data_IF_883932825680
#
_entry.id   IF_883932825680
#
_cell.length_a   1.000
_cell.length_b   1.000
_cell.length_c   1.000
_cell.angle_alpha   90.00
_cell.angle_beta   90.00
_cell.angle_gamma   90.00
#
_symmetry.space_group_name_H-M   'P 1'
#
loop_
_entity.id
_entity.type
_entity.pdbx_description
1 polymer ?
#
# COMPACT_ATOMS: atom_id res chain seq x y z
N UNK A 1 -19.04 -2.16 -8.07
CA UNK A 1 -17.87 -2.03 -6.34
C UNK A 1 -16.63 -0.95 -6.64
N UNK A 2 -17.11 0.11 -6.53
CA UNK A 2 -15.97 1.23 -6.42
C UNK A 2 -14.85 0.51 -5.65
N UNK A 3 -13.77 0.66 -5.98
CA UNK A 3 -12.49 0.58 -4.51
C UNK A 3 -11.39 1.31 -5.50
N UNK A 4 -11.52 2.31 -4.54
CA UNK A 4 -10.04 3.09 -4.75
C UNK A 4 -9.36 2.36 -3.59
N UNK A 5 -8.32 2.69 -4.55
CA UNK A 5 -7.10 1.95 -3.62
C UNK A 5 -6.96 2.05 -2.05
N UNK A 6 -6.68 0.84 -1.32
CA UNK A 6 -6.73 1.00 -0.35
C UNK A 6 -5.25 0.44 0.57
N UNK A 7 -4.61 0.77 1.38
CA UNK A 7 -3.92 0.67 2.23
C UNK A 7 -3.62 0.48 3.74
N UNK A 8 -3.42 -0.85 3.88
CA UNK A 8 -3.80 -1.50 5.27
C UNK A 8 -2.63 -1.11 6.14
N UNK A 9 -2.34 -0.53 7.10
CA UNK A 9 -1.75 -0.28 8.08
C UNK A 9 -1.67 -1.40 9.16
N UNK A 10 -0.62 -2.35 9.37
CA UNK A 10 -0.31 -3.66 10.55
C UNK A 10 0.68 -3.35 11.09
N UNK A 11 0.84 -3.48 12.48
CA UNK A 11 2.12 -3.48 13.48
C UNK A 11 1.96 -3.87 15.34
N UNK A 12 2.48 -4.81 15.63
CA UNK A 12 2.05 -4.69 17.47
C UNK A 12 2.13 -3.62 18.08
N UNK A 13 1.46 -3.47 18.78
CA UNK A 13 1.58 -2.47 20.27
C UNK A 13 2.99 -1.95 19.98
N UNK A 14 3.03 -0.21 20.24
CA UNK A 14 4.27 0.60 20.52
C UNK A 14 5.63 0.77 19.26
N UNK A 15 4.97 -0.19 18.10
CA UNK A 15 6.02 -0.12 17.02
C UNK A 15 6.01 1.42 16.32
N UNK A 16 4.53 2.38 16.66
CA UNK A 16 4.92 3.29 16.51
C UNK A 16 3.61 3.62 15.27
N UNK A 17 2.86 2.40 15.21
CA UNK A 17 1.72 2.26 13.74
C UNK A 17 0.94 3.53 14.08
N UNK A 18 0.56 3.91 14.73
CA UNK A 18 -0.37 5.74 15.29
C UNK A 18 0.75 6.83 14.72
N UNK A 19 1.76 6.81 15.04
CA UNK A 19 2.84 7.46 14.35
C UNK A 19 2.83 7.66 13.14
N UNK A 20 3.05 6.65 12.42
CA UNK A 20 3.17 6.46 11.04
C UNK A 20 2.13 7.14 10.65
N UNK A 21 0.85 6.54 11.30
CA UNK A 21 -0.79 7.36 10.54
C UNK A 21 -0.96 8.72 10.78
N UNK A 22 -0.43 9.13 11.40
CA UNK A 22 -0.28 10.11 11.53
C UNK A 22 0.70 11.15 10.94
N UNK A 23 1.50 10.85 10.63
CA UNK A 23 2.89 11.14 9.68
C UNK A 23 2.23 11.26 8.08
N UNK A 24 1.75 10.25 7.19
CA UNK A 24 0.89 10.11 6.61
C UNK A 24 -0.19 10.52 5.99
N UNK A 25 -1.12 10.67 7.47
CA UNK A 25 -2.56 11.55 6.70
C UNK A 25 -2.74 13.08 7.16
N UNK A 26 -3.13 13.52 6.28
CA UNK A 26 -3.22 14.83 6.43
C UNK A 26 -4.88 14.85 7.23
N UNK A 27 -4.47 15.18 8.83
CA UNK A 27 -5.70 15.43 9.61
C UNK A 27 -6.58 16.95 8.91
N UNK A 28 -6.22 17.73 8.37
CA UNK A 28 -6.76 18.79 7.61
C UNK A 28 -7.94 18.80 6.62
N UNK A 29 -7.47 17.82 6.07
CA UNK A 29 -8.37 17.42 4.78
C UNK A 29 -9.73 17.28 5.19
N UNK A 30 -10.53 17.99 4.39
CA UNK A 30 -11.70 18.11 5.19
C UNK A 30 -12.37 17.06 3.31
N UNK A 31 -12.94 15.77 4.23
CA UNK A 31 -13.46 14.70 3.78
C UNK A 31 -14.65 15.08 2.95
N UNK A 32 -14.13 15.97 1.88
CA UNK A 32 -15.17 16.08 0.73
C UNK A 32 -16.16 15.20 0.20
N UNK A 33 -17.01 14.80 -0.45
CA UNK A 33 -17.98 13.94 -0.59
C UNK A 33 -16.98 13.61 -1.93
N UNK A 34 -15.74 12.62 -1.99
CA UNK A 34 -15.20 11.36 -2.90
C UNK A 34 -16.42 11.00 -3.70
N UNK A 35 -16.70 10.64 -4.45
CA UNK A 35 -17.74 9.87 -5.47
C UNK A 35 -17.48 7.84 -4.56
N UNK A 36 -18.52 7.54 -3.65
CA UNK A 36 -18.28 6.71 -2.65
C UNK A 36 -17.45 6.42 -0.98
N UNK A 37 -17.54 7.73 -0.91
CA UNK A 37 -16.87 7.78 0.63
C UNK A 37 -18.13 7.88 1.83
N UNK A 38 -18.31 6.84 2.37
CA UNK A 38 -18.76 6.62 3.97
C UNK A 38 -17.18 6.31 4.93
N UNK A 39 -16.66 7.00 5.42
CA UNK A 39 -15.62 6.80 6.28
C UNK A 39 -16.28 6.55 7.95
N UNK A 40 -15.61 5.38 7.90
CA UNK A 40 -15.59 4.81 9.25
C UNK A 40 -14.43 5.64 10.14
N UNK A 41 -14.41 5.65 11.79
CA UNK A 41 -13.53 6.25 12.42
C UNK A 41 -12.20 5.80 12.38
N UNK A 42 -11.73 4.55 11.57
CA UNK A 42 -10.17 4.19 11.08
C UNK A 42 -9.56 4.25 9.82
N UNK A 43 -10.15 5.52 8.63
CA UNK A 43 -9.51 5.47 7.44
C UNK A 43 -8.79 6.76 7.40
N UNK A 44 -7.65 6.94 6.87
CA UNK A 44 -7.16 8.13 6.72
C UNK A 44 -6.82 8.18 5.26
N UNK A 45 -6.43 9.63 4.74
CA UNK A 45 -6.22 9.87 3.40
C UNK A 45 -4.69 10.35 3.49
N UNK A 46 -4.30 9.41 2.85
CA UNK A 46 -2.51 10.09 2.37
C UNK A 46 -2.48 10.15 0.74
N UNK A 47 -1.05 10.24 0.40
CA UNK A 47 -1.21 11.15 -0.87
C UNK A 47 0.21 10.39 -1.52
N UNK A 48 -0.40 9.83 -3.18
CA UNK A 48 1.00 9.29 -4.18
C UNK A 48 1.43 10.31 -4.83
N UNK A 49 2.47 10.80 -5.49
CA UNK A 49 2.90 11.57 -6.10
C UNK A 49 3.20 10.83 -7.50
N UNK A 50 2.60 11.53 -8.25
CA UNK A 50 2.72 10.95 -9.86
C UNK A 50 3.04 11.91 -11.01
N UNK A 51 3.82 11.84 -11.88
CA UNK A 51 4.26 13.01 -12.68
C UNK A 51 3.15 13.06 -13.31
N UNK A 52 2.60 14.87 -13.35
CA UNK A 52 1.37 15.75 -13.80
C UNK A 52 1.36 15.69 -15.52
N UNK A 53 0.83 15.38 -16.00
CA UNK A 53 0.96 16.12 -17.90
C UNK A 53 0.96 17.43 -18.41
N UNK A 54 0.39 18.06 -16.40
CA UNK A 54 0.98 19.90 -16.94
C UNK A 54 1.88 20.00 -16.75
N UNK A 55 3.19 19.42 -16.38
CA UNK A 55 4.34 19.59 -16.36
C UNK A 55 5.14 19.94 -18.00
N UNK A 56 4.28 19.32 -18.64
CA UNK A 56 4.33 19.39 -20.39
C UNK A 56 3.82 20.63 -20.94
N UNK A 57 3.17 21.49 -20.49
CA UNK A 57 1.64 22.32 -20.50
C UNK A 57 2.24 23.76 -19.98
N UNK A 58 3.39 24.16 -19.82
CA UNK A 58 3.79 25.56 -19.69
C UNK A 58 2.93 26.80 -19.53
N UNK A 59 2.31 27.53 -18.62
CA UNK A 59 1.85 28.36 -18.22
C UNK A 59 0.41 28.40 -18.10
N UNK A 60 -0.12 27.18 -17.33
CA UNK A 60 -1.55 26.90 -16.71
C UNK A 60 -1.03 26.24 -15.11
N UNK A 61 -1.74 26.87 -14.45
CA UNK A 61 -1.98 26.52 -12.69
C UNK A 61 -2.58 25.33 -12.91
N UNK A 62 -1.89 23.87 -12.63
CA UNK A 62 -2.82 22.53 -12.27
C UNK A 62 -3.71 22.99 -11.81
N UNK A 63 -4.90 22.63 -11.33
CA UNK A 63 -6.32 22.96 -10.18
C UNK A 63 -6.75 21.38 -10.21
N UNK A 64 -6.09 20.74 -9.72
CA UNK A 64 -7.02 19.40 -8.66
C UNK A 64 -8.55 19.65 -8.56
N UNK A 65 -9.13 18.52 -8.66
CA UNK A 65 -10.30 18.64 -8.07
C UNK A 65 -10.33 17.69 -6.44
N UNK A 66 -9.22 16.87 -6.44
CA UNK A 66 -8.81 16.61 -5.44
C UNK A 66 -7.24 15.92 -5.14
N UNK A 67 -6.71 16.00 -3.80
CA UNK A 67 -5.51 16.28 -3.30
C UNK A 67 -4.35 17.83 -4.45
N UNK A 68 -3.11 18.05 -4.50
CA UNK A 68 -2.17 19.00 -4.90
C UNK A 68 -1.91 19.23 -6.36
N UNK A 69 -1.05 19.40 -6.82
CA UNK A 69 -0.52 19.31 -7.88
C UNK A 69 0.59 20.98 -7.48
N UNK A 70 1.87 20.39 -7.21
CA UNK A 70 3.32 21.43 -7.33
C UNK A 70 4.37 20.53 -8.04
N UNK A 71 4.88 22.29 -8.50
CA UNK A 71 6.06 21.61 -9.79
C UNK A 71 5.78 20.64 -10.60
N UNK A 72 5.15 20.51 -11.46
CA UNK A 72 4.69 19.09 -12.74
C UNK A 72 4.36 18.19 -11.72
N UNK A 73 4.10 17.94 -10.70
CA UNK A 73 3.80 16.33 -9.66
C UNK A 73 2.70 16.66 -9.05
N UNK A 74 1.61 15.83 -9.11
CA UNK A 74 -0.09 15.52 -8.46
C UNK A 74 0.55 14.47 -7.43
N UNK A 75 -0.20 15.11 -6.50
CA UNK A 75 -0.60 14.59 -5.04
C UNK A 75 -1.75 13.88 -5.08
N UNK A 76 -2.02 12.47 -5.51
CA UNK A 76 -3.24 11.53 -5.52
C UNK A 76 -4.03 11.18 -4.34
N UNK A 77 -4.81 11.33 -4.25
CA UNK A 77 -5.21 10.86 -2.63
C UNK A 77 -5.08 9.11 -2.43
N UNK A 78 -4.99 8.74 -1.91
CA UNK A 78 -5.22 7.25 -1.56
C UNK A 78 -5.68 6.92 0.39
N UNK A 79 -6.28 5.83 0.51
CA UNK A 79 -6.96 5.73 1.35
C UNK A 79 -5.71 4.76 2.08
N UNK A 80 -6.06 4.77 3.47
CA UNK A 80 -5.29 4.42 4.61
C UNK A 80 -6.29 3.60 5.36
N UNK A 81 -5.97 2.34 5.90
CA UNK A 81 -6.74 1.32 6.87
C UNK A 81 -6.25 1.26 8.11
N UNK A 82 -6.53 2.19 9.35
CA UNK A 82 -5.79 1.35 10.08
C UNK A 82 -6.46 -0.19 10.69
N UNK A 83 -5.68 -1.20 10.60
CA UNK A 83 -6.00 -2.53 11.08
C UNK A 83 -5.30 -2.68 12.47
N UNK A 84 -6.94 -2.10 13.58
CA UNK A 84 -6.04 -2.43 15.05
C UNK A 84 -6.13 -4.03 15.50
N UNK A 85 -4.86 -4.22 16.20
CA UNK A 85 -4.42 -4.75 17.02
C UNK A 85 -4.62 -5.98 16.88
N UNK A 86 -4.08 -6.57 15.51
CA UNK A 86 -3.14 -7.69 15.72
C UNK A 86 -2.36 -8.51 16.95
N UNK A 87 -2.71 -9.62 17.71
CA UNK A 87 -2.42 -9.94 18.53
C UNK A 87 -1.51 -11.51 18.35
N UNK A 88 -0.43 -11.86 19.18
CA UNK A 88 -0.21 -12.77 18.81
C UNK A 88 -1.13 -14.40 19.53
N UNK A 89 -1.17 -15.12 18.22
CA UNK A 89 -2.15 -15.74 18.50
C UNK A 89 -4.02 -16.11 18.01
N UNK A 90 -3.83 -15.12 16.75
CA UNK A 90 -5.42 -14.30 16.97
C UNK A 90 -5.90 -15.48 15.57
N UNK A 91 -4.98 -15.98 14.85
CA UNK A 91 -5.30 -17.22 13.94
C UNK A 91 -5.93 -18.59 15.12
N UNK A 92 -5.55 -18.43 16.05
CA UNK A 92 -6.05 -19.47 17.11
C UNK A 92 -7.52 -18.93 17.66
N UNK A 93 -7.96 -17.78 17.74
CA UNK A 93 -9.43 -17.23 17.92
C UNK A 93 -9.11 -16.59 19.36
N UNK A 94 -7.71 -15.96 20.10
CA UNK A 94 -7.67 -15.48 20.81
C UNK A 94 -8.05 -13.94 20.58
N UNK A 95 -8.43 -13.35 20.07
CA UNK A 95 -8.84 -11.72 19.51
C UNK A 95 -9.25 -11.63 17.91
N UNK A 96 -10.14 -11.03 18.00
CA UNK A 96 -10.57 -10.08 16.69
C UNK A 96 -10.56 -10.68 15.18
N UNK A 97 -10.54 -12.01 15.64
CA UNK A 97 -10.64 -12.67 13.79
C UNK A 97 -11.71 -12.11 13.08
N UNK A 98 -12.92 -12.07 12.99
CA UNK A 98 -13.74 -11.29 12.04
C UNK A 98 -13.04 -9.97 11.56
N UNK A 99 -12.96 -8.61 11.92
CA UNK A 99 -13.10 -7.72 12.51
C UNK A 99 -11.85 -7.41 11.34
N UNK A 100 -10.59 -7.82 11.70
CA UNK A 100 -8.91 -7.89 10.89
C UNK A 100 -9.42 -8.37 9.76
N UNK A 101 -10.17 -9.53 9.32
CA UNK A 101 -10.40 -9.95 7.94
C UNK A 101 -10.68 -9.50 7.39
N UNK A 102 -12.32 -8.53 7.90
CA UNK A 102 -13.23 -7.81 6.60
C UNK A 102 -11.85 -6.49 6.35
N UNK A 103 -11.05 -5.90 7.60
CA UNK A 103 -10.23 -4.97 7.10
C UNK A 103 -8.93 -5.42 5.80
N UNK A 104 -8.28 -6.41 6.05
CA UNK A 104 -7.55 -7.16 5.13
C UNK A 104 -8.17 -7.45 3.51
N UNK A 105 -9.55 -7.82 3.89
CA UNK A 105 -10.26 -7.98 2.78
C UNK A 105 -10.65 -6.67 2.03
N UNK A 106 -10.84 -5.70 2.00
CA UNK A 106 -10.29 -4.84 1.80
C UNK A 106 -9.32 -4.09 1.20
N UNK A 107 -8.42 -4.27 1.98
CA UNK A 107 -6.71 -3.96 1.61
C UNK A 107 -6.91 -4.79 0.51
N UNK A 108 -5.76 -3.32 0.00
CA UNK A 108 -5.04 -4.22 -1.51
C UNK A 108 -3.73 -4.08 -1.14
N UNK A 109 -3.05 -3.20 -0.44
CA UNK A 109 -1.32 -3.68 0.23
C UNK A 109 -1.41 -3.52 1.65
N UNK A 110 -0.26 -3.99 2.39
CA UNK A 110 0.16 -4.16 3.64
C UNK A 110 1.21 -3.02 3.70
N UNK A 111 1.20 -2.47 4.88
CA UNK A 111 2.34 -1.86 5.13
C UNK A 111 2.43 -2.44 6.93
N UNK A 112 3.52 -3.08 6.87
CA UNK A 112 3.89 -3.87 8.17
C UNK A 112 5.03 -2.65 9.23
N UNK A 113 4.65 -1.98 9.79
CA UNK A 113 4.99 -0.88 10.92
C UNK A 113 6.35 -2.14 11.54
N UNK A 114 7.30 -1.99 11.59
CA UNK A 114 8.20 -2.55 12.85
C UNK A 114 8.89 -1.67 13.26
N UNK A 115 9.45 -1.98 14.32
CA UNK A 115 10.35 -1.17 15.92
C UNK A 115 11.66 -1.37 15.32
N UNK A 116 12.21 -1.21 14.67
CA UNK A 116 14.09 -1.15 13.90
C UNK A 116 14.66 -1.15 15.21
N UNK A 117 14.20 -0.57 16.17
CA UNK A 117 15.11 -0.47 17.64
C UNK A 117 15.13 -1.43 18.41
N UNK A 118 14.44 -2.44 18.31
CA UNK A 118 14.13 -3.12 19.03
C UNK A 118 13.86 -2.79 20.65
N UNK A 119 13.48 -2.30 21.04
CA UNK A 119 13.42 -1.60 22.27
C UNK A 119 11.96 -2.03 22.71
N UNK A 120 11.11 -2.74 21.81
CA UNK A 120 9.35 -3.10 21.95
C UNK A 120 9.45 -4.92 21.92
N UNK A 121 9.06 -5.38 23.30
CA UNK A 121 8.37 -6.70 22.65
C UNK A 121 7.60 -7.25 21.78
N UNK A 122 6.81 -8.22 21.81
CA UNK A 122 5.45 -8.72 21.19
C UNK A 122 4.23 -8.34 21.33
N UNK A 123 4.54 -8.18 22.56
CA UNK A 123 3.11 -7.19 22.98
C UNK A 123 3.40 -5.66 23.32
N UNK A 124 4.59 -5.34 22.94
CA UNK A 124 4.61 -3.29 22.95
C UNK A 124 5.32 -3.18 24.17
N UNK A 125 5.62 -4.07 24.93
CA UNK A 125 6.27 -3.06 26.25
C UNK A 125 7.86 -2.80 26.13
N UNK A 126 8.50 -2.49 27.33
CA UNK A 126 10.02 -1.76 27.02
C UNK A 126 10.84 -2.77 27.06
N UNK A 127 11.56 -3.19 26.72
CA UNK A 127 12.66 -4.46 26.61
C UNK A 127 13.90 -3.99 25.95
N UNK A 128 14.79 -4.93 26.04
CA UNK A 128 16.32 -4.69 25.07
C UNK A 128 16.30 -5.83 24.25
N UNK A 129 17.15 -5.50 23.35
CA UNK A 129 17.61 -6.18 22.75
C UNK A 129 16.64 -7.56 21.87
N UNK A 130 15.28 -7.58 21.98
CA UNK A 130 14.31 -7.57 21.19
C UNK A 130 14.52 -7.47 19.39
N UNK A 131 14.44 -8.68 18.70
CA UNK A 131 15.12 -9.03 17.59
C UNK A 131 13.58 -8.70 16.37
N UNK A 132 13.73 -7.77 15.66
CA UNK A 132 12.63 -7.12 14.79
C UNK A 132 12.25 -7.90 13.67
N UNK A 133 13.38 -9.10 13.26
CA UNK A 133 12.70 -9.64 12.49
C UNK A 133 11.24 -11.30 12.71
N UNK A 134 11.64 -10.92 14.33
CA UNK A 134 10.65 -11.77 15.08
C UNK A 134 9.16 -11.39 14.45
N UNK A 135 9.05 -9.95 14.31
CA UNK A 135 7.50 -9.11 14.03
C UNK A 135 7.59 -9.27 12.37
N UNK A 136 8.23 -9.18 12.05
CA UNK A 136 8.25 -9.42 10.12
C UNK A 136 7.59 -11.04 10.06
N UNK A 137 8.03 -11.97 10.51
CA UNK A 137 7.79 -13.24 10.47
C UNK A 137 6.59 -13.86 10.84
N UNK A 138 6.44 -13.03 12.03
CA UNK A 138 5.22 -13.48 13.11
C UNK A 138 3.86 -12.87 12.11
N UNK A 139 3.72 -11.90 11.71
CA UNK A 139 2.98 -11.26 10.75
C UNK A 139 2.46 -12.12 9.41
N UNK A 140 3.30 -12.47 8.13
CA UNK A 140 3.24 -13.39 7.71
C UNK A 140 2.38 -14.78 8.11
N UNK A 141 3.10 -15.38 9.34
CA UNK A 141 3.03 -16.76 9.55
C UNK A 141 1.36 -16.70 10.37
N UNK A 142 1.09 -15.83 11.10
CA UNK A 142 -0.65 -15.55 11.50
C UNK A 142 -1.37 -15.48 10.03
N UNK A 143 -1.08 -14.86 8.92
CA UNK A 143 -1.62 -14.83 8.00
C UNK A 143 -1.87 -15.85 7.24
N UNK A 144 -0.75 -16.68 7.27
CA UNK A 144 -0.72 -18.14 6.23
C UNK A 144 -1.46 -19.08 6.97
N UNK A 145 -1.24 -18.99 8.32
CA UNK A 145 -1.99 -20.23 9.46
C UNK A 145 -3.62 -19.82 8.97
N UNK A 146 -3.63 -18.81 9.32
CA UNK A 146 -5.11 -18.88 9.53
C UNK A 146 -5.91 -19.03 8.10
N UNK A 147 -4.98 -18.22 7.00
CA UNK A 147 -5.84 -18.97 5.57
C UNK A 147 -5.75 -20.29 5.10
N UNK A 148 -4.53 -21.11 5.60
CA UNK A 148 -4.61 -22.57 5.59
C UNK A 148 -5.26 -23.23 6.41
N UNK A 149 -5.64 -22.85 7.94
CA UNK A 149 -6.79 -23.82 8.66
C UNK A 149 -8.00 -23.47 8.13
N UNK A 150 -7.99 -22.31 7.08
CA UNK A 150 -9.61 -22.49 6.24
C UNK A 150 -9.67 -23.17 5.83
N UNK A 151 -8.21 -23.55 4.44
CA UNK A 151 -8.76 -24.15 3.33
C UNK A 151 -8.37 -25.56 3.76
N UNK A 152 -7.25 -26.15 4.48
CA UNK A 152 -7.43 -27.93 5.61
C UNK A 152 -8.73 -28.08 5.60
N UNK A 153 -9.63 -27.43 6.49
CA UNK A 153 -10.67 -28.16 7.29
C UNK A 153 -11.68 -28.07 6.14
N UNK A 154 -11.33 -27.15 4.75
CA UNK A 154 -12.52 -27.98 3.79
C UNK A 154 -11.94 -28.98 3.17
N UNK A 155 -10.57 -29.00 3.09
CA UNK A 155 -9.96 -30.03 2.09
C UNK A 155 -10.90 -30.92 1.00
N UNK A 156 -10.95 -32.12 2.03
CA UNK A 156 -11.98 -33.18 1.32
C UNK A 156 -12.91 -33.04 0.76
N UNK A 157 -14.21 -31.94 0.97
CA UNK A 157 -15.02 -31.37 0.01
C UNK A 157 -14.35 -30.59 -1.02
N UNK A 158 -13.69 -29.83 -1.06
CA UNK A 158 -13.23 -29.37 -2.53
C UNK A 158 -12.69 -30.28 -3.02
N UNK A 159 -11.76 -31.21 -3.20
CA UNK A 159 -11.38 -31.91 -4.01
C UNK A 159 -12.64 -32.70 -4.55
N UNK A 160 -13.42 -33.54 -3.57
CA UNK A 160 -14.60 -34.60 -4.01
C UNK A 160 -15.35 -33.76 -4.98
N UNK A 161 -15.79 -32.19 -4.61
CA UNK A 161 -16.69 -31.63 -5.41
C UNK A 161 -15.77 -31.22 -6.74
N UNK A 162 -14.69 -31.18 -6.90
CA UNK A 162 -13.70 -30.76 -8.05
C UNK A 162 -13.53 -32.05 -9.00
N UNK A 163 -13.39 -32.72 -8.48
CA UNK A 163 -13.49 -33.98 -9.51
C UNK A 163 -14.96 -34.27 -9.93
N UNK A 164 -16.05 -34.06 -8.97
CA UNK A 164 -17.30 -34.82 -9.65
C UNK A 164 -17.28 -33.88 -10.86
N UNK A 165 -17.59 -32.32 -10.33
CA UNK A 165 -18.13 -31.21 -11.62
C UNK A 165 -16.99 -30.61 -12.31
N UNK A 166 -15.64 -31.33 -12.51
CA UNK A 166 -14.84 -30.82 -13.75
C UNK A 166 -14.62 -29.88 -14.06
N UNK A 167 -14.93 -28.91 -12.77
CA UNK A 167 -14.44 -27.45 -13.11
C UNK A 167 -12.89 -26.95 -13.36
N UNK A 168 -12.41 -25.85 -13.58
CA UNK A 168 -11.04 -25.63 -13.83
C UNK A 168 -10.79 -25.39 -12.01
N UNK A 169 -9.19 -25.48 -11.95
CA UNK A 169 -8.08 -25.43 -10.85
C UNK A 169 -8.87 -24.15 -10.49
N UNK A 170 -8.39 -22.95 -11.27
CA UNK A 170 -8.93 -21.77 -10.86
C UNK A 170 -10.19 -21.04 -10.34
N UNK A 171 -11.36 -21.79 -10.84
CA UNK A 171 -12.55 -21.43 -10.69
C UNK A 171 -12.76 -22.23 -9.31
N UNK A 172 -12.05 -23.76 -8.82
CA UNK A 172 -12.33 -24.21 -8.07
C UNK A 172 -11.67 -23.28 -6.93
N UNK A 173 -10.35 -22.89 -6.44
CA UNK A 173 -9.67 -22.27 -5.53
C UNK A 173 -10.16 -20.86 -5.48
N UNK A 174 -10.52 -20.20 -6.34
CA UNK A 174 -11.01 -18.93 -6.83
C UNK A 174 -12.73 -18.99 -5.57
N UNK A 175 -13.14 -19.53 -6.15
CA UNK A 175 -14.15 -20.01 -5.34
C UNK A 175 -14.23 -20.15 -3.53
N UNK A 176 -13.58 -20.83 -3.26
CA UNK A 176 -12.61 -21.00 -1.70
C UNK A 176 -12.12 -19.91 -1.11
N UNK A 177 -11.59 -18.80 -2.06
CA UNK A 177 -10.45 -17.74 -1.34
C UNK A 177 -11.38 -16.20 -1.88
N UNK A 178 -12.47 -16.38 -2.59
CA UNK A 178 -13.31 -15.57 -2.49
C UNK A 178 -13.84 -14.45 -1.66
N UNK A 179 -13.70 -15.04 -0.57
CA UNK A 179 -14.32 -14.29 1.02
C UNK A 179 -12.93 -13.25 1.55
N UNK A 180 -11.57 -13.78 0.47
CA UNK A 180 -10.75 -12.08 0.83
C UNK A 180 -10.32 -11.16 -0.51
N UNK A 181 -11.40 -11.27 -0.72
CA UNK A 181 -11.27 -9.94 -1.49
C UNK A 181 -10.29 -10.25 -2.87
N UNK A 182 -10.25 -11.19 -3.41
CA UNK A 182 -9.68 -11.86 -4.37
C UNK A 182 -10.27 -12.11 -5.63
N UNK A 183 -9.88 -11.65 -7.20
CA UNK A 183 -9.63 -11.91 -8.57
C UNK A 183 -9.61 -13.18 -8.94
N UNK A 184 -9.97 -13.59 -9.46
CA UNK A 184 -9.73 -14.72 -11.08
C UNK A 184 -7.99 -14.64 -11.33
N UNK A 185 -8.02 -13.40 -11.61
CA UNK A 185 -6.61 -13.25 -12.34
C UNK A 185 -5.19 -13.88 -11.04
N UNK A 186 -5.36 -13.31 -9.55
CA UNK A 186 -4.75 -13.16 -8.72
C UNK A 186 -4.39 -14.70 -8.41
N UNK A 187 -5.71 -15.53 -8.56
CA UNK A 187 -5.74 -16.92 -8.03
C UNK A 187 -4.93 -17.91 -9.42
N UNK A 188 -4.90 -17.43 -10.64
CA UNK A 188 -4.28 -17.66 -11.97
C UNK A 188 -2.47 -17.92 -11.65
N UNK A 189 -2.03 -16.42 -10.63
CA UNK A 189 -0.81 -16.17 -10.85
C UNK A 189 -0.65 -17.30 -9.72
N UNK A 190 -1.25 -17.45 -8.61
CA UNK A 190 -0.70 -18.35 -7.39
C UNK A 190 -0.93 -19.91 -8.23
N UNK A 191 -1.70 -20.35 -9.46
CA UNK A 191 -1.55 -21.60 -9.93
C UNK A 191 -0.86 -21.64 -10.75
N UNK A 192 -0.36 -20.58 -11.70
CA UNK A 192 0.69 -20.66 -12.78
C UNK A 192 2.40 -20.80 -11.69
N UNK A 193 2.61 -20.55 -11.05
CA UNK A 193 3.38 -20.43 -10.00
C UNK A 193 3.46 -21.51 -9.13
N UNK A 194 2.44 -22.54 -8.83
CA UNK A 194 2.59 -23.66 -8.02
C UNK A 194 2.75 -24.84 -9.03
N UNK A 195 2.30 -24.81 -10.80
CA UNK A 195 2.67 -25.61 -11.72
C UNK A 195 3.91 -25.45 -12.20
N UNK A 196 4.48 -24.00 -12.28
CA UNK A 196 6.34 -24.29 -12.36
C UNK A 196 7.09 -24.98 -10.87
N UNK A 197 6.37 -25.44 -9.92
CA UNK A 197 7.19 -25.76 -8.66
C UNK A 197 6.89 -27.91 -8.88
N UNK A 198 5.62 -27.66 -8.83
CA UNK A 198 5.14 -29.09 -8.94
C UNK A 198 4.89 -29.59 -10.12
N UNK A 199 4.91 -29.44 -11.47
CA UNK A 199 4.16 -29.75 -12.89
C UNK A 199 2.87 -30.01 -12.82
N UNK A 200 2.66 -31.25 -11.98
CA UNK A 200 1.18 -32.00 -11.63
C UNK A 200 0.37 -30.93 -11.13
N UNK A 201 -0.92 -30.62 -11.42
CA UNK A 201 -1.87 -29.54 -10.17
C UNK A 201 -3.28 -30.19 -10.37
N UNK A 202 -3.11 -31.91 -10.48
CA UNK A 202 -4.25 -32.57 -9.71
C UNK A 202 -3.99 -31.96 -8.67
N UNK A 203 -4.97 -31.87 -8.30
CA UNK A 203 -5.71 -31.25 -6.64
C UNK A 203 -5.98 -32.31 -5.41
N UNK A 204 -6.40 -33.83 -6.36
CA UNK A 204 -6.48 -34.89 -5.45
C UNK A 204 -5.44 -35.57 -4.73
N UNK A 205 -4.41 -35.45 -5.46
CA UNK A 205 -2.87 -35.69 -5.11
C UNK A 205 -2.18 -34.96 -4.20
N UNK A 206 -2.86 -33.68 -3.96
CA UNK A 206 -2.27 -32.51 -3.22
C UNK A 206 -2.16 -32.90 -1.70
N UNK A 207 -0.81 -32.99 -1.12
CA UNK A 207 -0.95 -33.22 0.43
C UNK A 207 -1.17 -31.88 1.28
N UNK A 208 -1.03 -31.93 2.29
CA UNK A 208 -0.93 -30.94 3.39
C UNK A 208 -0.17 -29.34 2.97
N UNK A 209 1.29 -29.92 2.63
CA UNK A 209 1.94 -29.15 3.03
C UNK A 209 2.09 -28.48 1.26
N UNK A 210 1.71 -29.03 0.28
CA UNK A 210 1.21 -28.18 -0.84
C UNK A 210 0.21 -27.48 -1.15
N UNK A 211 -0.87 -27.45 -0.29
CA UNK A 211 -1.76 -26.92 0.37
C UNK A 211 -1.71 -25.70 1.03
N UNK A 212 -0.54 -25.75 1.90
CA UNK A 212 0.28 -24.66 2.45
C UNK A 212 0.94 -23.72 1.91
N UNK A 213 1.45 -24.56 0.53
CA UNK A 213 2.39 -23.72 -0.42
C UNK A 213 1.82 -23.41 -0.97
N UNK A 214 0.27 -23.65 -1.75
CA UNK A 214 0.01 -22.85 -2.55
C UNK A 214 -1.21 -21.29 -1.34
N UNK A 215 -1.38 -21.59 -0.21
CA UNK A 215 -1.74 -20.49 0.18
C UNK A 215 -0.66 -19.18 0.16
N UNK A 216 0.49 -20.04 0.31
CA UNK A 216 2.11 -18.66 0.14
C UNK A 216 1.53 -18.02 -0.77
N UNK A 217 1.81 -18.80 -1.89
CA UNK A 217 1.59 -17.92 -2.73
C UNK A 217 0.79 -17.42 -3.38
N UNK A 218 -0.52 -18.03 -3.49
CA UNK A 218 -2.29 -16.81 -2.95
C UNK A 218 -1.68 -15.81 -2.49
N UNK A 219 -1.10 -15.85 -0.85
CA UNK A 219 -0.65 -14.38 -0.15
C UNK A 219 0.27 -13.34 -0.37
N UNK A 220 1.29 -14.22 -1.25
CA UNK A 220 2.75 -13.49 -1.76
C UNK A 220 1.24 -12.51 -3.01
N UNK A 221 0.75 -13.23 -3.39
CA UNK A 221 0.03 -12.48 -5.05
C UNK A 221 -1.25 -11.41 -4.04
N UNK A 222 -1.94 -12.31 -3.10
CA UNK A 222 -3.14 -10.84 -2.21
C UNK A 222 -2.67 -10.19 -1.63
N UNK A 223 -1.55 -9.91 -0.58
CA UNK A 223 -1.16 -9.60 -0.17
C UNK A 223 -0.09 -8.81 0.27
N UNK A 224 0.83 -8.56 -0.94
CA UNK A 224 1.92 -7.81 -0.87
C UNK A 224 1.92 -6.86 0.35
N UNK A 225 3.32 -6.98 0.55
CA UNK A 225 3.48 -6.19 2.16
C UNK A 225 4.79 -5.13 2.13
N UNK A 226 4.69 -3.93 2.41
CA UNK A 226 6.07 -3.15 2.63
C UNK A 226 5.98 -3.41 4.13
N UNK A 227 7.29 -3.00 4.47
CA UNK A 227 7.60 -2.90 5.68
C UNK A 227 8.39 -1.70 6.30
N UNK A 228 7.66 -1.21 6.78
CA UNK A 228 8.21 0.31 7.41
C UNK A 228 8.87 -0.25 8.34
N UNK A 229 9.85 -0.24 8.67
CA UNK A 229 11.28 -0.11 9.46
C UNK A 229 11.28 1.16 10.29
N UNK A 230 10.44 1.17 11.08
CA UNK A 230 10.14 2.77 12.05
C UNK A 230 11.47 2.70 13.11
N UNK A 231 11.46 4.19 13.95
CA UNK A 231 12.35 4.27 14.47
C UNK A 231 13.35 4.47 14.40
N UNK A 232 14.25 4.59 13.10
CA UNK A 232 15.45 4.53 12.59
C UNK A 232 16.40 5.62 13.56
N UNK A 233 15.75 6.76 14.40
CA UNK A 233 16.32 7.57 14.81
C UNK A 233 16.52 7.27 16.37
N UNK A 234 16.22 5.91 16.52
CA UNK A 234 17.05 5.61 17.87
C UNK A 234 18.21 4.97 17.73
N UNK A 235 19.09 4.59 18.73
CA UNK A 235 20.50 4.10 19.09
C UNK A 235 20.95 2.88 18.40
N UNK A 236 19.97 1.74 18.42
CA UNK A 236 19.77 0.24 18.32
C UNK A 236 19.66 -0.03 16.93
N UNK A 237 18.86 1.27 16.48
CA UNK A 237 18.40 0.77 15.06
C UNK A 237 18.91 0.23 13.57
N UNK A 238 20.59 0.24 13.89
CA UNK A 238 21.19 0.47 12.83
C UNK A 238 21.78 -1.15 12.81
N UNK A 239 22.16 -1.64 13.92
CA UNK A 239 22.52 -3.35 13.92
C UNK A 239 21.58 -3.99 13.52
N UNK A 240 19.95 -3.91 14.02
CA UNK A 240 19.10 -4.73 13.83
C UNK A 240 18.53 -4.43 12.24
N UNK A 241 18.47 -2.97 11.63
CA UNK A 241 18.76 -2.99 10.27
C UNK A 241 19.64 -3.72 9.50
N UNK A 242 20.90 -3.93 9.46
CA UNK A 242 21.87 -4.17 9.05
C UNK A 242 21.71 -5.84 9.09
N UNK A 243 21.07 -6.60 10.26
CA UNK A 243 20.61 -7.80 10.25
C UNK A 243 19.43 -8.11 9.36
N UNK A 244 18.47 -7.12 9.57
CA UNK A 244 17.18 -7.26 8.54
C UNK A 244 17.01 -7.33 7.13
N UNK A 245 18.43 -6.27 6.86
CA UNK A 245 18.50 -6.21 5.26
C UNK A 245 19.77 -7.23 4.57
N UNK A 246 20.58 -7.99 5.61
CA UNK A 246 20.95 -8.99 5.26
C UNK A 246 20.23 -10.78 5.22
N UNK A 247 19.54 -10.68 6.49
CA UNK A 247 18.28 -12.35 6.38
C UNK A 247 17.44 -11.80 5.16
N UNK A 248 16.64 -10.73 4.50
CA UNK A 248 15.86 -10.41 3.54
C UNK A 248 16.79 -10.21 2.22
N UNK A 249 17.87 -10.51 2.34
CA UNK A 249 18.60 -10.60 0.92
C UNK A 249 18.40 -11.21 -0.07
N UNK A 250 18.11 -11.14 -1.66
CA UNK A 250 17.78 -11.94 -2.66
C UNK A 250 16.97 -11.93 -3.41
N UNK A 251 16.96 -12.51 -4.00
CA UNK A 251 15.87 -12.47 -5.31
C UNK A 251 14.48 -12.77 -5.21
N UNK A 252 14.62 -13.46 -4.07
CA UNK A 252 13.00 -14.02 -3.84
C UNK A 252 12.44 -13.53 -2.54
N UNK A 253 11.37 -13.91 -2.17
CA UNK A 253 10.78 -13.27 -1.38
C UNK A 253 10.82 -14.00 0.05
N UNK A 254 11.11 -13.47 1.14
CA UNK A 254 11.24 -14.09 2.39
C UNK A 254 10.31 -13.54 3.31
N UNK A 255 9.90 -14.69 4.24
CA UNK A 255 8.60 -14.03 5.00
C UNK A 255 7.28 -13.25 4.19
N UNK A 256 7.47 -13.60 2.85
CA UNK A 256 6.25 -12.32 2.27
C UNK A 256 7.18 -11.41 1.37
N UNK A 257 7.96 -11.18 1.78
CA UNK A 257 8.58 -10.23 2.09
C UNK A 257 9.94 -9.98 0.69
N UNK A 258 10.35 -8.89 -0.08
CA UNK A 258 11.09 -8.58 -1.03
C UNK A 258 12.18 -7.48 -0.39
N UNK A 259 13.19 -7.37 -0.24
CA UNK A 259 14.13 -6.47 0.05
C UNK A 259 14.12 -4.83 -0.71
N UNK A 260 13.58 -5.01 -2.02
CA UNK A 260 12.83 -3.53 -2.18
C UNK A 260 11.65 -3.23 -1.78
N UNK A 261 11.17 -3.88 -0.69
CA UNK A 261 9.61 -3.59 -0.26
C UNK A 261 10.04 -3.64 1.31
N UNK A 262 11.05 -3.24 1.75
CA UNK A 262 11.46 -2.83 3.04
C UNK A 262 12.41 -1.41 2.68
N UNK A 263 11.38 -0.39 3.82
CA UNK A 263 11.86 1.11 3.91
C UNK A 263 11.88 1.36 5.36
N UNK A 264 13.24 2.21 5.17
CA UNK A 264 13.75 2.76 6.62
C UNK A 264 12.58 3.85 7.00
N UNK A 265 12.38 4.17 8.43
CA UNK A 265 11.04 5.10 8.53
C UNK A 265 11.71 5.77 9.62
N UNK A 266 11.11 6.89 9.98
CA UNK A 266 11.32 7.57 11.18
C UNK A 266 9.80 8.48 11.55
N UNK A 267 8.98 8.12 11.83
CA UNK A 267 7.88 8.60 11.83
C UNK A 267 7.35 9.33 12.60
N UNK A 268 8.12 9.74 13.91
CA UNK A 268 8.00 10.91 15.02
C UNK A 268 8.46 12.16 14.20
N UNK A 269 9.84 11.59 13.71
CA UNK A 269 10.71 12.84 12.89
C UNK A 269 9.70 14.00 12.33
N UNK A 270 8.95 12.70 11.33
CA UNK A 270 8.17 13.10 10.16
C UNK A 270 6.68 14.09 10.50
N UNK A 271 6.59 13.64 11.29
CA UNK A 271 5.47 13.91 12.40
C UNK A 271 5.54 15.48 13.07
N UNK A 272 6.78 15.64 13.59
CA UNK A 272 7.19 16.74 13.58
C UNK A 272 7.89 17.74 13.19
N UNK A 273 8.25 17.01 12.12
CA UNK A 273 8.58 18.55 10.68
C UNK A 273 7.62 18.98 10.21
N UNK A 274 6.60 18.08 9.79
CA UNK A 274 5.26 18.54 9.35
C UNK A 274 4.37 19.30 10.42
N UNK A 275 4.54 19.07 12.12
CA UNK A 275 4.22 19.86 13.11
C UNK A 275 4.99 21.76 12.78
N UNK A 276 6.30 21.52 12.86
CA UNK A 276 7.01 22.74 12.71
C UNK A 276 6.54 23.90 11.19
N UNK A 277 6.30 22.86 10.05
CA UNK A 277 5.90 23.59 9.33
C UNK A 277 4.74 24.19 9.12
N UNK A 278 3.69 23.38 9.72
CA UNK A 278 2.16 24.65 10.12
C UNK A 278 2.36 25.28 11.06
N UNK A 279 3.64 25.26 11.84
CA UNK A 279 3.06 26.44 12.85
C UNK A 279 4.63 27.13 11.89
N UNK A 280 5.00 27.03 10.87
CA UNK A 280 5.84 28.31 10.59
C UNK A 280 7.69 28.26 10.61
N UNK A 281 7.76 27.48 11.06
CA UNK A 281 9.05 26.98 11.98
C UNK A 281 10.11 26.87 11.09
N UNK A 282 9.99 25.91 10.05
CA UNK A 282 10.72 25.75 8.79
C UNK A 282 9.23 25.65 7.78
N UNK A 283 10.29 25.91 6.51
CA UNK A 283 9.99 25.25 5.28
C UNK A 283 10.84 23.94 4.73
N UNK A 284 9.68 22.83 4.63
CA UNK A 284 10.05 21.83 4.56
C UNK A 284 8.39 21.27 3.65
N UNK A 285 9.05 20.54 2.50
CA UNK A 285 8.06 19.29 1.74
C UNK A 285 8.23 18.11 2.36
N UNK A 286 7.12 17.30 2.51
CA UNK A 286 6.95 16.11 3.12
C UNK A 286 7.68 14.89 2.05
N UNK A 287 8.86 14.21 2.42
CA UNK A 287 10.04 13.22 1.58
C UNK A 287 11.11 13.98 1.28
N UNK A 288 10.98 15.29 1.84
CA UNK A 288 12.56 16.08 1.53
C UNK A 288 13.43 15.56 1.97
N UNK A 289 14.83 15.63 1.46
CA UNK A 289 15.86 15.54 2.37
C UNK A 289 16.89 16.86 3.37
N UNK A 290 15.67 18.02 3.20
CA UNK A 290 16.07 18.95 3.80
C UNK A 290 15.26 20.04 4.14
N UNK A 291 15.49 21.15 5.04
CA UNK A 291 14.06 21.84 5.31
C UNK A 291 15.21 23.13 5.45
N UNK A 292 14.44 24.15 5.46
CA UNK A 292 15.10 25.19 5.66
C UNK A 292 14.25 26.19 6.73
N UNK A 293 15.26 26.64 7.76
CA UNK A 293 14.86 27.13 8.77
C UNK A 293 14.47 28.97 8.91
N UNK A 294 15.68 29.84 7.87
CA UNK A 294 15.60 30.56 6.91
C UNK A 294 15.18 31.15 6.13
N UNK A 295 13.86 30.59 5.57
CA UNK A 295 13.34 31.54 4.55
C UNK A 295 11.73 32.06 5.16
N UNK A 296 11.57 33.14 4.17
CA UNK A 296 11.16 34.87 4.35
C UNK A 296 9.63 34.07 4.99
N UNK A 297 9.13 34.46 6.20
CA UNK A 297 7.83 34.87 7.29
C UNK A 297 7.61 33.60 8.26
N UNK A 298 8.68 32.66 8.48
CA UNK A 298 8.85 31.82 9.55
C UNK A 298 9.29 32.45 10.66
N UNK A 299 8.86 32.10 11.68
CA UNK A 299 8.70 32.28 13.21
C UNK A 299 10.27 31.99 13.78
N UNK A 300 10.54 32.24 14.95
CA UNK A 300 12.02 31.86 15.27
C UNK A 300 11.66 30.57 16.19
N UNK A 301 12.84 29.96 15.88
CA UNK A 301 12.54 28.77 16.71
C UNK A 301 13.01 28.54 18.39
N UNK A 302 12.47 28.12 19.77
CA UNK A 302 13.29 27.69 20.52
C UNK A 302 14.62 26.88 20.85
N UNK A 303 15.61 27.21 21.75
CA UNK A 303 16.80 26.17 21.76
C UNK A 303 16.87 24.76 21.59
N UNK A 304 15.40 24.23 22.20
CA UNK A 304 14.77 22.83 22.23
C UNK A 304 14.23 22.73 21.03
N UNK A 305 13.86 23.22 20.55
CA UNK A 305 13.07 23.02 18.95
C UNK A 305 14.28 22.84 18.00
N UNK A 306 15.28 23.44 18.04
CA UNK A 306 16.67 23.89 17.14
C UNK A 306 17.03 22.87 17.50
N UNK A 307 17.78 22.59 18.91
CA UNK A 307 18.25 20.90 18.62
C UNK A 307 17.81 20.08 18.21
N UNK A 308 16.30 19.86 18.61
CA UNK A 308 16.11 19.10 17.81
C UNK A 308 15.35 18.80 16.30
N UNK A 309 15.90 19.96 15.39
CA UNK A 309 15.48 19.52 14.20
C UNK A 309 16.98 19.54 13.91
N UNK A 310 18.06 20.12 14.40
CA UNK A 310 19.42 19.50 14.24
C UNK A 310 19.61 17.82 14.33
N UNK A 311 19.29 17.34 15.57
CA UNK A 311 19.26 15.81 16.02
C UNK A 311 18.36 14.74 14.66
N UNK A 312 17.42 15.70 14.29
CA UNK A 312 16.76 15.18 13.24
C UNK A 312 17.56 15.18 11.72
N UNK A 313 18.01 16.46 11.41
CA UNK A 313 18.94 16.61 10.12
C UNK A 313 19.82 15.71 10.01
N UNK A 314 20.62 14.91 11.33
CA UNK A 314 21.88 14.69 11.60
C UNK A 314 21.27 13.23 11.27
N UNK A 315 20.51 12.51 12.35
CA UNK A 315 20.18 11.28 12.42
C UNK A 315 19.83 10.19 11.63
N UNK A 316 18.78 11.25 11.01
CA UNK A 316 17.44 10.92 9.96
C UNK A 316 18.09 11.33 8.83
N UNK A 317 17.85 12.78 8.12
CA UNK A 317 17.60 13.49 7.20
C UNK A 317 19.44 13.11 6.40
N UNK A 318 20.39 13.67 6.90
CA UNK A 318 21.51 13.67 6.35
C UNK A 318 21.80 12.23 6.04
N UNK A 319 21.65 10.95 7.10
CA UNK A 319 21.80 9.97 7.15
C UNK A 319 20.88 8.93 6.07
N UNK A 320 19.89 8.98 5.84
CA UNK A 320 18.66 8.30 5.20
C UNK A 320 18.30 9.10 3.80
N UNK A 321 18.40 10.67 3.55
CA UNK A 321 17.61 10.86 2.67
C UNK A 321 16.36 11.63 2.69
N UNK A 322 15.73 10.79 3.66
CA UNK A 322 14.37 11.59 4.13
C UNK A 322 13.84 10.62 4.96
N UNK A 323 12.85 11.15 5.53
CA UNK A 323 11.96 10.15 6.98
C UNK A 323 11.69 9.12 6.83
N UNK A 324 11.87 8.89 5.19
CA UNK A 324 10.94 7.21 4.52
C UNK A 324 9.15 7.16 4.97
N UNK A 325 8.59 7.88 5.71
CA UNK A 325 7.16 7.99 5.66
C UNK A 325 6.39 8.25 4.20
N UNK A 326 6.64 9.11 3.71
CA UNK A 326 6.32 9.27 1.72
C UNK A 326 6.72 8.03 1.19
N UNK A 327 8.03 7.47 1.47
CA UNK A 327 8.37 6.39 0.43
C UNK A 327 7.75 5.16 0.56
N UNK A 328 7.38 4.60 2.31
CA UNK A 328 6.59 3.56 1.75
C UNK A 328 4.97 3.56 1.66
N UNK A 329 4.77 5.04 1.51
CA UNK A 329 3.60 5.27 0.80
C UNK A 329 3.63 4.70 -0.55
N UNK A 330 4.52 5.79 -1.55
CA UNK A 330 4.97 5.38 -2.84
C UNK A 330 4.98 3.72 -3.06
N UNK A 331 6.14 3.10 -2.52
CA UNK A 331 6.39 1.99 -2.51
C UNK A 331 5.08 0.92 -2.66
N UNK A 332 3.79 1.28 -1.60
CA UNK A 332 2.90 0.43 -1.31
C UNK A 332 1.91 0.83 -2.64
N UNK A 333 2.03 1.81 -2.84
CA UNK A 333 1.37 1.77 -4.52
C UNK A 333 1.90 0.99 -5.91
N UNK A 334 3.40 1.59 -5.76
CA UNK A 334 4.16 0.87 -6.71
C UNK A 334 4.25 -0.71 -7.06
N UNK A 335 4.30 -1.33 -5.87
CA UNK A 335 4.06 -2.54 -5.57
C UNK A 335 2.74 -3.38 -5.94
N UNK A 336 1.94 -3.09 -6.52
CA UNK A 336 0.66 -3.14 -7.09
C UNK A 336 0.64 -2.95 -7.72
N UNK A 337 1.65 -1.96 -8.74
CA UNK A 337 1.29 -1.80 -10.04
C UNK A 337 0.46 -0.75 -10.73
N UNK A 338 -0.30 0.15 -9.50
CA UNK A 338 -1.45 0.95 -10.04
C UNK A 338 -0.70 2.01 -11.20
N UNK A 339 -2.08 2.24 -12.15
CA UNK A 339 -1.69 2.91 -13.40
C UNK A 339 -2.11 4.39 -13.00
N UNK A 340 -2.27 5.26 -13.10
CA UNK A 340 -2.30 6.63 -12.65
C UNK A 340 -3.23 6.79 -13.98
N UNK A 341 -4.38 7.10 -14.10
CA UNK A 341 -5.33 8.18 -15.37
C UNK A 341 -6.06 9.40 -15.21
N UNK A 342 -5.77 10.03 -16.06
CA UNK A 342 -6.47 11.59 -16.06
C UNK A 342 -7.38 11.52 -17.26
N UNK A 343 -8.64 10.98 -16.68
CA UNK A 343 -9.95 11.78 -17.44
C UNK A 343 -9.68 13.47 -17.52
N UNK A 344 -10.11 13.27 -19.30
CA UNK A 344 -10.11 15.03 -19.42
C UNK A 344 -11.57 15.33 -20.28
N UNK A 345 -12.02 16.23 -20.39
CA UNK A 345 -12.48 17.35 -21.33
C UNK A 345 -12.21 17.62 -22.34
N UNK A 346 -10.91 18.42 -22.45
CA UNK A 346 -10.07 18.84 -23.23
C UNK A 346 -8.84 18.29 -23.15
N UNK A 347 -7.89 18.35 -24.31
CA UNK A 347 -6.48 18.00 -24.04
C UNK A 347 -6.02 19.23 -23.00
N UNK A 348 -5.69 19.67 -21.91
CA UNK A 348 -5.00 21.01 -21.07
C UNK A 348 -5.53 21.47 -20.29
N UNK A 349 -6.34 20.50 -19.32
CA UNK A 349 -7.13 20.77 -18.57
C UNK A 349 -7.51 19.20 -17.87
N UNK A 350 -6.42 19.06 -16.39
CA UNK A 350 -6.38 17.74 -15.55
C UNK A 350 -7.40 17.93 -14.38
N UNK A 351 -8.73 17.94 -14.52
CA UNK A 351 -9.42 18.12 -13.32
C UNK A 351 -9.13 16.71 -12.46
N UNK A 352 -8.98 15.66 -12.45
CA UNK A 352 -8.91 14.03 -11.63
C UNK A 352 -7.88 13.41 -12.06
N UNK A 353 -7.53 13.08 -11.12
CA UNK A 353 -6.10 11.88 -11.69
C UNK A 353 -6.60 10.66 -10.95
N UNK A 354 -6.89 8.88 -11.19
CA UNK A 354 -7.28 8.23 -10.42
C UNK A 354 -6.32 7.25 -10.88
N UNK A 355 -5.98 6.26 -9.62
CA UNK A 355 -5.07 5.17 -9.29
C UNK A 355 -6.24 3.82 -10.09
N UNK A 356 -5.74 3.17 -10.85
CA UNK A 356 -6.29 1.81 -11.82
C UNK A 356 -5.52 0.77 -12.00
N UNK A 357 -6.07 -0.22 -11.71
CA UNK A 357 -5.11 -1.80 -11.35
C UNK A 357 -4.61 -1.84 -12.79
N UNK A 358 -3.62 -2.93 -13.02
CA UNK A 358 -3.24 -3.21 -14.21
C UNK A 358 -3.91 -3.47 -14.92
N UNK A 359 -4.08 -3.57 -16.55
CA UNK A 359 -4.99 -4.22 -17.18
C UNK A 359 -6.15 -3.99 -17.01
N UNK A 360 -6.63 -2.48 -16.44
CA UNK A 360 -7.95 -2.37 -16.49
C UNK A 360 -8.31 -1.37 -18.21
N UNK A 361 -9.09 -1.78 -18.76
CA UNK A 361 -9.67 -1.34 -20.12
C UNK A 361 -9.76 -0.39 -20.11
N UNK A 362 -10.31 0.50 -21.03
CA UNK A 362 -10.83 1.79 -21.56
C UNK A 362 -12.34 1.40 -21.14
N UNK A 363 -13.17 0.99 -21.48
CA UNK A 363 -14.20 0.18 -21.26
C UNK A 363 -14.79 0.03 -19.67
N UNK A 364 -14.03 -0.44 -18.62
CA UNK A 364 -13.97 -0.86 -17.49
C UNK A 364 -13.63 0.14 -16.41
N UNK A 365 -12.63 0.93 -17.30
CA UNK A 365 -12.05 2.63 -16.40
C UNK A 365 -13.44 3.61 -16.74
N UNK A 366 -14.23 3.72 -17.88
CA UNK A 366 -15.07 4.49 -18.20
C UNK A 366 -16.83 4.15 -17.11
N UNK A 367 -16.80 2.80 -17.02
CA UNK A 367 -17.88 2.37 -16.28
C UNK A 367 -17.94 3.06 -14.73
N UNK A 368 -16.21 2.95 -14.60
CA UNK A 368 -16.63 3.95 -13.21
C UNK A 368 -15.96 5.06 -12.66
N UNK A 369 -15.79 5.88 -13.61
CA UNK A 369 -15.88 7.30 -14.04
C UNK A 369 -17.00 7.71 -13.30
N UNK A 370 -17.84 7.32 -13.99
CA UNK A 370 -19.47 8.14 -13.91
C UNK A 370 -20.93 7.49 -14.38
N UNK A 371 -21.57 7.12 -14.07
CA UNK A 371 -22.99 6.82 -14.84
C UNK A 371 -23.13 6.90 -16.30
N UNK A 372 -23.54 8.51 -16.39
CA UNK A 372 -24.01 9.10 -17.59
C UNK A 372 -22.75 8.44 -18.89
N UNK A 373 -21.34 8.65 -18.08
CA UNK A 373 -20.53 8.23 -19.40
C UNK A 373 -20.39 6.44 -19.64
N UNK A 374 -20.94 5.99 -18.39
CA UNK A 374 -21.23 4.48 -19.19
C UNK A 374 -22.53 4.39 -20.29
N UNK A 375 -23.24 5.16 -19.58
CA UNK A 375 -24.85 5.03 -20.61
C UNK A 375 -24.73 5.40 -22.04
N UNK A 376 -23.58 6.65 -22.28
CA UNK A 376 -23.96 7.99 -23.36
C UNK A 376 -22.28 7.57 -23.80
N UNK A 377 -21.53 6.30 -23.97
CA UNK A 377 -20.34 5.70 -23.88
C UNK A 377 -20.33 6.09 -25.76
N UNK A 378 -19.81 6.67 -26.11
CA UNK A 378 -19.82 6.83 -27.80
C UNK A 378 -18.12 6.94 -27.99
N UNK A 379 -17.24 6.31 -27.28
CA UNK A 379 -15.83 6.58 -27.78
C UNK A 379 -14.86 7.20 -27.01
N UNK A 380 -13.52 6.91 -27.43
CA UNK A 380 -12.33 7.76 -26.06
C UNK A 380 -11.12 7.76 -27.45
N UNK A 381 -10.72 8.66 -27.09
CA UNK A 381 -9.16 9.44 -27.60
C UNK A 381 -8.08 9.49 -26.34
N UNK A 382 -6.63 9.26 -26.91
CA UNK A 382 -5.75 10.08 -25.87
C UNK A 382 -5.12 10.98 -26.47
N UNK A 383 -3.81 11.77 -25.88
CA UNK A 383 -3.47 12.52 -26.53
C UNK A 383 -3.40 12.67 -28.39
N UNK A 384 -2.89 13.69 -29.36
CA UNK A 384 -3.22 13.61 -30.57
C UNK A 384 -4.32 12.90 -31.18
N UNK A 385 -5.21 12.58 -30.53
CA UNK A 385 -6.74 12.60 -31.35
C UNK A 385 -7.04 10.97 -31.44
N UNK A 386 -6.00 10.03 -31.09
CA UNK A 386 -5.59 8.34 -30.74
C UNK A 386 -6.95 7.82 -30.65
N UNK A 387 -7.37 7.19 -31.31
CA UNK A 387 -8.55 6.53 -30.81
C UNK A 387 -8.55 5.52 -30.11
N UNK A 388 -9.12 4.81 -28.66
CA UNK A 388 -8.72 3.61 -28.33
C UNK A 388 -10.32 2.91 -27.70
N UNK A 389 -10.03 1.44 -28.57
CA UNK A 389 -10.90 0.30 -28.04
C UNK A 389 -11.09 0.09 -26.65
N UNK A 390 -12.67 -0.23 -26.47
CA UNK A 390 -12.75 -0.33 -25.75
C UNK A 390 -12.23 -1.50 -24.72
N UNK A 391 -11.64 -2.59 -25.47
CA UNK A 391 -11.10 -3.68 -24.74
C UNK A 391 -9.58 -3.42 -24.60
N UNK A 392 -8.89 -1.89 -25.13
CA UNK A 392 -7.61 -1.51 -25.00
C UNK A 392 -7.59 -1.66 -23.61
N UNK A 393 -6.18 -1.95 -23.14
CA UNK A 393 -5.63 -1.99 -21.51
C UNK A 393 -5.03 -0.34 -21.57
N UNK A 394 -4.88 0.24 -20.11
CA UNK A 394 -4.48 1.52 -19.90
C UNK A 394 -3.25 1.44 -19.46
N UNK A 395 -2.13 1.98 -20.04
CA UNK A 395 -1.28 1.86 -20.03
C UNK A 395 0.00 3.25 -19.50
N UNK A 396 0.47 3.39 -18.42
CA UNK A 396 0.85 4.89 -18.05
C UNK A 396 1.75 5.00 -19.03
N UNK A 397 1.97 6.57 -19.04
CA UNK A 397 2.54 6.83 -20.33
C UNK A 397 2.39 6.90 -21.73
N UNK A 398 1.59 5.94 -21.99
CA UNK A 398 1.00 5.30 -23.17
C UNK A 398 -0.56 6.28 -23.66
N UNK A 399 -1.35 5.47 -22.58
CA UNK A 399 -3.16 6.30 -23.80
C UNK A 399 -3.44 6.29 -21.71
N UNK A 400 -3.23 6.79 -20.98
CA UNK A 400 -3.50 6.88 -19.86
C UNK A 400 -4.14 8.67 -19.05
N UNK A 401 -3.88 9.12 -20.17
CA UNK A 401 -4.74 10.80 -20.69
C UNK A 401 -5.79 10.44 -21.86
N UNK A 402 -7.51 10.15 -21.32
CA UNK A 402 -8.59 9.74 -21.63
C UNK A 402 -9.56 10.80 -21.74
N UNK A 403 -9.78 11.02 -22.99
CA UNK A 403 -11.13 12.08 -23.40
C UNK A 403 -12.02 10.70 -23.88
N UNK A 404 -13.31 10.79 -22.93
CA UNK A 404 -14.63 10.14 -23.44
C UNK A 404 -15.18 11.40 -24.30
N UNK A 405 -15.87 10.74 -25.82
CA UNK A 405 -16.45 11.17 -26.59
C UNK A 405 -17.83 11.50 -26.08
#
# INVERSE_FOLDING_TARGET
>A
MSSSFVIACVGKPSAGKSSFLNAVTDASAKVGNFPFTTIEPNQGIAYYPVDCPCARAPGKTCKPRYGWCADGRRFVPVRLLDVAGLVPGASTGRGLGNKFLDDLRNADVLIHVVDASGTTDDNGRETKGYDPIDDIQWLRKEVEDWVFGNVERRWPGIVRRHVAVKASIVDTLHAQLAGYGTVRSTVQRAVDQMHALYGSMDLDKWDLDRVRDFVRLFLDERFPTVVALNKIDMPDADKNIASIMRRYRGPEPRDGVRPENIVLTSALSECFLRKMTKQKFIEYTTGDSEFSTDAPGLRPQDERTQRRLENISDLVLFRYGSTGVQDVVVRAVEVRGFVPVFPVKSFGAFPECLLVRPGTTVRDFARRLHSDIDREYAGAETVGGLQLAEDDAIVAGKNNIIKFL
#
